data_IF_000202909070
#
_entry.id   IF_000202909070
#
_cell.length_a   1.000
_cell.length_b   1.000
_cell.length_c   1.000
_cell.angle_alpha   90.00
_cell.angle_beta   90.00
_cell.angle_gamma   90.00
#
_symmetry.space_group_name_H-M   'P 1'
#
loop_
_entity.id
_entity.type
_entity.pdbx_description
1 polymer ?
#
# COMPACT_ATOMS: atom_id res chain seq x y z
N UNK A 1 8.29 -7.32 31.95
CA UNK A 1 8.30 -8.55 31.23
C UNK A 1 7.12 -7.88 29.92
N UNK A 2 7.94 -7.02 28.86
CA UNK A 2 7.25 -6.33 27.69
C UNK A 2 6.59 -8.22 26.74
N UNK A 3 5.29 -8.20 27.31
CA UNK A 3 4.36 -9.00 26.58
C UNK A 3 4.29 -8.71 25.16
N UNK A 4 5.50 -8.83 24.43
CA UNK A 4 5.01 -8.80 22.44
C UNK A 4 3.63 -9.01 22.21
N UNK A 5 2.92 -7.82 22.01
CA UNK A 5 1.21 -8.01 21.50
C UNK A 5 0.84 -9.26 20.59
N UNK A 6 -0.34 -9.85 21.65
CA UNK A 6 -0.21 -11.17 20.63
C UNK A 6 -0.46 -10.99 19.35
N UNK A 7 0.22 -11.81 18.33
CA UNK A 7 0.44 -11.17 16.77
C UNK A 7 -1.57 -11.20 16.14
N UNK A 8 -2.59 -11.58 16.35
CA UNK A 8 -3.53 -10.74 16.74
C UNK A 8 -3.94 -9.19 16.72
N UNK A 9 -3.56 -9.16 17.60
CA UNK A 9 -4.11 -7.58 18.15
C UNK A 9 -2.99 -6.24 17.09
N UNK A 10 -1.73 -7.04 17.16
CA UNK A 10 -0.99 -6.21 15.97
C UNK A 10 -1.17 -6.15 14.71
N UNK A 11 -2.21 -7.35 13.90
CA UNK A 11 -2.34 -8.06 12.34
C UNK A 11 -3.60 -6.73 12.55
N UNK A 12 -4.69 -6.51 13.55
CA UNK A 12 -6.21 -6.08 13.36
C UNK A 12 -5.61 -4.25 13.51
N UNK A 13 -4.39 -3.36 13.80
CA UNK A 13 -4.00 -2.73 13.77
C UNK A 13 -3.71 -2.61 12.38
N UNK A 14 -2.62 -3.31 12.13
CA UNK A 14 -2.04 -3.02 10.82
C UNK A 14 -3.08 -3.17 9.72
N UNK A 15 -4.35 -3.83 9.83
CA UNK A 15 -5.58 -3.90 8.97
C UNK A 15 -5.77 -2.49 9.00
N UNK A 16 -6.24 -2.26 10.06
CA UNK A 16 -6.90 -0.54 10.57
C UNK A 16 -6.32 0.62 9.32
N UNK A 17 -5.16 0.88 10.03
CA UNK A 17 -4.27 1.09 9.32
C UNK A 17 -4.28 1.89 7.79
N UNK A 18 -4.08 0.87 7.56
CA UNK A 18 -4.32 0.50 5.90
C UNK A 18 -5.66 1.08 5.76
N UNK A 19 -6.96 0.81 6.02
CA UNK A 19 -8.06 1.33 5.70
C UNK A 19 -8.29 2.61 5.65
N UNK A 20 -7.66 2.99 7.05
CA UNK A 20 -7.51 5.03 7.35
C UNK A 20 -6.64 5.35 6.09
N UNK A 21 -5.44 4.88 5.65
CA UNK A 21 -4.92 5.14 4.84
C UNK A 21 -5.29 4.86 3.50
N UNK A 22 -6.39 4.42 3.17
CA UNK A 22 -6.99 4.08 1.62
C UNK A 22 -8.25 5.13 1.77
N UNK A 23 -9.22 5.00 2.86
CA UNK A 23 -10.69 6.27 3.24
C UNK A 23 -10.00 7.40 2.95
N UNK A 24 -8.65 8.16 3.61
CA UNK A 24 -7.74 9.49 3.45
C UNK A 24 -7.73 9.61 1.90
N UNK A 25 -7.11 8.38 1.37
CA UNK A 25 -6.73 8.91 -0.08
C UNK A 25 -7.95 9.53 -1.14
N UNK A 26 -8.74 8.12 -1.05
CA UNK A 26 -10.52 8.59 -1.78
C UNK A 26 -10.78 9.79 -1.33
N UNK A 27 -10.61 10.31 -0.40
CA UNK A 27 -11.85 11.82 0.23
C UNK A 27 -10.76 12.79 0.09
N UNK A 28 -9.73 12.96 0.57
CA UNK A 28 -8.65 13.89 0.61
C UNK A 28 -8.08 14.25 -0.79
N UNK A 29 -7.35 13.13 -1.38
CA UNK A 29 -6.47 13.23 -3.00
C UNK A 29 -7.68 14.39 -3.70
N UNK A 30 -8.92 14.42 -3.90
CA UNK A 30 -9.75 14.99 -4.96
C UNK A 30 -10.16 16.09 -4.46
N UNK A 31 -9.99 16.69 -3.18
CA UNK A 31 -10.19 17.85 -2.46
C UNK A 31 -8.98 18.82 -3.07
N UNK A 32 -7.66 18.40 -2.21
CA UNK A 32 -6.68 18.52 -2.47
C UNK A 32 -5.73 18.96 -4.04
N UNK A 33 -6.33 17.87 -5.15
CA UNK A 33 -6.37 18.49 -5.97
C UNK A 33 -7.18 19.69 -6.78
N UNK A 34 -8.36 19.63 -6.56
CA UNK A 34 -9.47 20.69 -6.37
C UNK A 34 -8.91 22.04 -6.15
N UNK A 35 -8.01 22.05 -4.86
CA UNK A 35 -7.62 23.32 -4.21
C UNK A 35 -6.21 23.88 -4.92
N UNK A 36 -5.43 22.81 -5.21
CA UNK A 36 -4.14 22.76 -6.00
C UNK A 36 -4.44 23.42 -7.16
N UNK A 37 -5.12 23.34 -8.41
CA UNK A 37 -5.79 23.66 -9.00
C UNK A 37 -6.46 25.41 -8.97
N UNK A 38 -7.15 25.48 -8.11
CA UNK A 38 -8.00 27.09 -7.31
C UNK A 38 -7.05 27.92 -6.93
N UNK A 39 -6.26 27.17 -6.28
CA UNK A 39 -5.06 28.06 -5.83
C UNK A 39 -3.65 28.37 -6.59
N UNK A 40 -3.91 27.86 -7.59
CA UNK A 40 -2.39 27.45 -8.27
C UNK A 40 -1.26 27.00 -7.39
N UNK A 41 -0.98 26.39 -6.02
CA UNK A 41 -0.12 25.77 -5.99
C UNK A 41 0.36 24.87 -5.73
N UNK A 42 1.62 24.61 -6.21
CA UNK A 42 2.43 23.19 -6.47
C UNK A 42 2.74 22.56 -6.15
N UNK A 43 3.05 23.10 -4.37
CA UNK A 43 3.01 22.22 -3.38
C UNK A 43 1.88 21.81 -2.88
N UNK A 44 0.20 22.14 -3.30
CA UNK A 44 -0.83 21.28 -2.51
C UNK A 44 -0.28 20.48 -3.65
N UNK A 45 -0.28 20.01 -5.61
CA UNK A 45 -0.28 19.33 -6.43
C UNK A 45 0.94 18.31 -5.90
N UNK A 46 2.14 18.58 -5.06
CA UNK A 46 3.10 17.18 -4.85
C UNK A 46 2.72 16.75 -3.31
N UNK A 47 1.54 17.18 -2.38
CA UNK A 47 1.26 16.27 -1.49
C UNK A 47 0.31 15.70 -1.75
N UNK A 48 -0.94 16.01 -2.71
CA UNK A 48 -1.56 15.20 -3.12
C UNK A 48 -1.42 14.03 -3.84
N UNK A 49 0.00 14.83 -4.88
CA UNK A 49 0.54 13.08 -6.13
C UNK A 49 1.11 12.36 -4.74
N UNK A 50 1.86 12.77 -4.09
CA UNK A 50 2.78 11.60 -2.77
C UNK A 50 1.44 11.15 -2.40
N UNK A 51 0.13 11.77 -1.42
CA UNK A 51 -0.93 10.69 -1.14
C UNK A 51 -1.69 10.31 -2.27
N UNK A 52 -1.59 10.01 -3.29
CA UNK A 52 -2.11 9.49 -4.35
C UNK A 52 -1.28 7.96 -4.59
N UNK A 53 0.27 8.23 -3.99
CA UNK A 53 1.16 7.16 -3.92
C UNK A 53 0.28 5.94 -3.20
N UNK A 54 -0.41 5.09 -3.44
CA UNK A 54 -0.98 3.93 -3.19
C UNK A 54 0.14 3.51 -2.02
N UNK A 55 -0.23 2.42 -1.15
CA UNK A 55 0.52 1.64 -0.57
C UNK A 55 1.20 0.75 -1.38
N UNK A 56 2.43 0.80 -1.16
CA UNK A 56 3.55 0.04 -2.67
C UNK A 56 3.00 -1.37 -3.07
N UNK A 57 2.45 -2.04 -2.34
CA UNK A 57 1.76 -3.38 -2.00
C UNK A 57 0.80 -3.61 -3.05
N UNK A 58 -0.24 -2.61 -3.29
CA UNK A 58 -1.53 -2.00 -4.15
C UNK A 58 -1.31 -1.38 -5.23
N UNK A 59 -0.18 -0.56 -5.14
CA UNK A 59 0.56 -0.36 -7.02
C UNK A 59 1.02 -1.54 -7.65
N UNK A 60 2.00 -2.71 -6.85
CA UNK A 60 2.37 -3.30 -7.62
C UNK A 60 1.15 -4.49 -8.02
N UNK A 61 -0.07 -4.52 -7.15
CA UNK A 61 -0.85 -5.43 -7.63
C UNK A 61 -2.10 -5.04 -8.36
N UNK A 62 -2.01 -3.63 -8.66
CA UNK A 62 -2.67 -2.92 -9.85
C UNK A 62 -1.70 -3.25 -10.72
N UNK A 63 -0.50 -2.80 -11.00
CA UNK A 63 0.38 -3.18 -12.36
C UNK A 63 0.15 -4.43 -12.77
N UNK A 64 0.45 -5.47 -11.69
CA UNK A 64 0.47 -6.73 -12.22
C UNK A 64 -1.09 -7.34 -13.00
N UNK A 65 -1.91 -7.02 -12.55
CA UNK A 65 -3.11 -7.41 -13.07
C UNK A 65 -3.54 -6.42 -14.31
N UNK A 66 -3.04 -5.33 -14.32
CA UNK A 66 -3.25 -4.65 -15.76
C UNK A 66 -2.05 -5.00 -16.28
N UNK A 67 -0.87 -5.84 -16.25
CA UNK A 67 0.18 -6.43 -17.28
C UNK A 67 -0.53 -7.59 -17.73
N UNK A 68 -1.09 -8.50 -16.43
CA UNK A 68 -1.65 -9.84 -17.14
C UNK A 68 -3.01 -9.73 -17.90
N UNK A 69 -4.20 -8.59 -17.61
CA UNK A 69 -5.10 -8.35 -18.90
C UNK A 69 -4.20 -7.78 -19.89
N UNK A 70 -3.39 -7.19 -20.17
CA UNK A 70 -2.80 -6.63 -21.49
C UNK A 70 -1.86 -7.57 -22.31
N UNK A 71 -1.13 -8.78 -21.54
CA UNK A 71 -1.11 -10.00 -21.56
C UNK A 71 -1.99 -10.78 -22.20
N UNK A 72 -3.27 -11.23 -21.66
CA UNK A 72 -4.54 -11.67 -21.99
C UNK A 72 -4.96 -10.56 -23.67
N UNK A 73 -5.13 -9.81 -23.58
CA UNK A 73 -5.30 -8.77 -24.73
C UNK A 73 -4.82 -9.52 -25.96
N UNK A 74 -3.11 -9.00 -25.90
CA UNK A 74 -2.18 -9.06 -26.94
C UNK A 74 -2.56 -10.47 -27.18
N UNK A 75 -2.59 -11.86 -26.52
CA UNK A 75 -2.99 -13.35 -26.74
C UNK A 75 -4.45 -13.35 -27.51
N UNK A 76 -5.06 -12.78 -27.40
CA UNK A 76 -6.38 -12.34 -28.04
C UNK A 76 -6.10 -11.72 -29.60
N UNK A 77 -4.85 -11.10 -29.78
CA UNK A 77 -5.04 -10.05 -31.12
C UNK A 77 -4.87 -8.91 -31.28
N UNK A 78 -4.72 -8.47 -29.72
CA UNK A 78 -4.34 -7.06 -28.95
C UNK A 78 -2.97 -6.39 -29.39
N UNK A 79 -3.38 -4.85 -29.06
CA UNK A 79 -1.77 -4.09 -29.52
C UNK A 79 -0.82 -4.24 -28.62
N UNK A 80 0.59 -4.44 -28.71
CA UNK A 80 1.58 -4.62 -28.20
C UNK A 80 1.67 -4.02 -27.27
N UNK A 81 1.39 -2.17 -27.82
CA UNK A 81 1.97 -1.10 -26.99
C UNK A 81 1.52 -0.77 -25.41
N UNK A 82 0.38 -1.72 -25.58
CA UNK A 82 0.15 -1.54 -23.62
C UNK A 82 0.93 -2.42 -23.08
N UNK A 83 1.49 -3.63 -23.36
CA UNK A 83 1.92 -4.31 -22.84
C UNK A 83 3.60 -3.75 -22.68
N UNK A 84 3.96 -3.37 -23.85
CA UNK A 84 5.60 -2.30 -23.63
C UNK A 84 5.32 -1.28 -22.88
N UNK A 85 4.52 -0.39 -22.71
CA UNK A 85 4.45 0.55 -21.50
C UNK A 85 4.77 0.05 -20.13
N UNK A 86 3.47 -1.16 -19.90
CA UNK A 86 3.21 -1.92 -18.57
C UNK A 86 4.39 -2.48 -18.32
N UNK A 87 5.42 -3.00 -19.02
CA UNK A 87 6.55 -3.48 -18.90
C UNK A 87 7.89 -2.33 -18.79
N UNK A 88 7.94 -1.10 -19.58
CA UNK A 88 9.01 0.14 -18.94
C UNK A 88 8.52 0.73 -17.63
N UNK A 89 7.40 0.71 -17.85
CA UNK A 89 6.57 1.42 -15.56
C UNK A 89 7.62 0.25 -14.92
N UNK A 90 7.11 -1.13 -15.24
CA UNK A 90 7.88 -1.95 -14.08
C UNK A 90 8.92 -2.25 -14.21
N UNK A 91 9.40 -1.93 -15.01
CA UNK A 91 11.18 -1.44 -14.54
C UNK A 91 11.41 -0.37 -14.24
N UNK A 92 10.88 0.86 -13.99
CA UNK A 92 11.29 1.83 -13.25
C UNK A 92 10.75 1.71 -11.65
N UNK A 93 9.59 0.85 -11.42
CA UNK A 93 9.17 0.82 -10.25
C UNK A 93 9.80 0.11 -9.45
N UNK A 94 11.15 -1.23 -10.03
CA UNK A 94 11.38 -2.01 -9.77
C UNK A 94 13.12 -1.63 -9.64
N UNK A 95 13.42 -0.41 -10.21
CA UNK A 95 14.61 0.21 -10.13
C UNK A 95 14.53 1.11 -8.71
N UNK A 96 13.44 1.68 -8.82
CA UNK A 96 12.78 2.68 -7.63
C UNK A 96 12.51 1.79 -6.36
N UNK A 97 12.29 1.09 -6.03
CA UNK A 97 12.50 0.04 -5.01
C UNK A 97 13.69 -0.56 -4.64
N UNK A 98 14.94 -0.87 -5.81
CA UNK A 98 15.78 -1.24 -5.32
C UNK A 98 16.67 0.00 -5.12
N UNK A 99 16.61 1.29 -5.40
CA UNK A 99 17.49 1.72 -5.15
C UNK A 99 16.68 3.15 -3.29
N UNK A 100 15.59 2.84 -3.25
CA UNK A 100 14.99 2.71 -2.08
C UNK A 100 15.70 1.65 -1.01
N UNK A 101 15.69 0.83 -1.07
CA UNK A 101 16.43 -0.09 -0.61
C UNK A 101 18.17 -0.10 -0.23
N UNK A 102 18.52 -0.15 -0.96
CA UNK A 102 20.17 0.23 -1.10
C UNK A 102 20.41 1.47 -0.33
N UNK A 103 19.52 2.95 -0.47
CA UNK A 103 20.02 3.54 0.04
C UNK A 103 19.31 3.71 1.47
N UNK A 104 18.45 3.10 2.28
CA UNK A 104 17.93 3.22 3.62
C UNK A 104 17.68 2.35 4.01
N UNK A 105 17.50 1.13 3.32
CA UNK A 105 17.16 -0.78 4.21
C UNK A 105 18.23 -1.31 4.27
N UNK A 106 19.19 -1.06 3.47
CA UNK A 106 20.44 -1.83 3.68
C UNK A 106 21.28 -2.43 4.71
N UNK A 107 21.44 -1.29 5.78
CA UNK A 107 21.92 -1.41 7.04
C UNK A 107 20.95 -2.92 8.33
N UNK A 108 19.47 -2.64 7.43
CA UNK A 108 18.68 -3.30 8.81
C UNK A 108 18.44 -4.44 8.06
N UNK A 109 18.07 -4.42 6.53
CA UNK A 109 17.06 -5.64 5.70
C UNK A 109 18.46 -6.31 5.33
N UNK A 110 18.79 -7.56 5.19
CA UNK A 110 19.29 -8.42 4.49
C UNK A 110 18.45 -8.15 2.92
N UNK A 111 19.28 -8.83 2.11
CA UNK A 111 18.61 -8.72 0.26
C UNK A 111 18.15 -9.89 0.03
N UNK A 112 18.02 -10.99 0.98
CA UNK A 112 17.16 -12.67 1.38
C UNK A 112 15.38 -11.95 1.54
N UNK A 113 15.67 -11.02 2.18
CA UNK A 113 14.29 -10.65 2.72
C UNK A 113 12.79 -9.84 1.36
N UNK A 114 14.41 -9.39 0.65
CA UNK A 114 13.39 -8.79 -0.58
C UNK A 114 12.61 -10.12 -1.37
N UNK A 115 13.16 -11.22 -1.25
CA UNK A 115 12.74 -12.64 -2.09
C UNK A 115 11.38 -12.96 -1.22
N UNK A 116 10.85 -12.53 0.01
CA UNK A 116 9.69 -12.47 0.51
C UNK A 116 8.78 -11.50 0.48
N UNK A 117 9.18 -10.20 -0.30
CA UNK A 117 8.20 -9.66 -1.00
C UNK A 117 6.98 -10.08 -2.15
N UNK A 118 7.07 -11.03 -2.75
CA UNK A 118 6.18 -11.66 -3.71
C UNK A 118 4.79 -11.82 -2.79
N UNK A 119 5.72 -12.93 -1.51
CA UNK A 119 4.72 -13.84 -0.94
C UNK A 119 3.96 -12.39 0.21
N UNK A 120 4.80 -11.80 0.74
CA UNK A 120 3.78 -10.78 1.59
C UNK A 120 2.86 -9.85 0.42
N UNK A 121 2.80 -9.16 -0.42
CA UNK A 121 2.38 -8.91 -1.41
C UNK A 121 0.36 -9.93 -1.67
N UNK A 122 1.15 -11.14 -2.30
CA UNK A 122 0.31 -12.14 -2.54
C UNK A 122 -0.78 -12.36 -0.74
N UNK A 123 -0.30 -12.40 0.10
CA UNK A 123 -1.05 -12.58 2.00
C UNK A 123 -1.74 -11.25 1.80
N UNK A 124 -1.65 -9.60 1.26
CA UNK A 124 -2.33 -8.62 1.30
C UNK A 124 -3.52 -8.60 0.43
N UNK A 125 -3.73 -9.24 -0.41
CA UNK A 125 -4.90 -9.65 -1.68
C UNK A 125 -5.92 -9.46 -1.10
N UNK A 126 -5.63 -10.97 0.00
CA UNK A 126 -7.60 -10.72 0.62
C UNK A 126 -7.97 -10.00 1.91
N UNK A 127 -6.93 -8.93 2.19
CA UNK A 127 -7.48 -8.10 2.70
C UNK A 127 -7.69 -6.98 2.09
N UNK A 128 -6.77 -6.52 0.80
CA UNK A 128 -7.67 -5.72 0.01
C UNK A 128 -8.82 -5.78 -0.74
N UNK A 129 -9.32 -7.21 -0.99
CA UNK A 129 -10.51 -7.54 -1.27
C UNK A 129 -11.17 -7.37 -0.52
N UNK A 130 -11.29 -7.57 0.80
CA UNK A 130 -12.04 -7.48 1.91
C UNK A 130 -12.56 -6.09 2.32
N UNK A 131 -11.33 -5.35 1.77
CA UNK A 131 -11.63 -4.01 2.08
C UNK A 131 -12.91 -3.54 0.84
N UNK A 132 -12.44 -4.06 -0.63
CA UNK A 132 -13.25 -3.51 -1.40
C UNK A 132 -15.29 -4.13 -0.76
N UNK A 133 -15.42 -5.68 -0.48
CA UNK A 133 -16.42 -5.91 -0.19
C UNK A 133 -17.41 -5.51 1.27
N UNK A 134 -15.97 -5.41 2.04
CA UNK A 134 -16.95 -4.63 3.66
C UNK A 134 -15.91 -4.11 4.21
N UNK A 135 -16.29 -2.42 4.19
CA UNK A 135 -15.12 -1.50 4.35
C UNK A 135 -15.45 -1.44 6.07
N UNK A 136 -14.39 -1.93 6.35
CA UNK A 136 -14.56 -2.22 8.47
C UNK A 136 -14.82 -0.28 9.08
N UNK A 137 -16.34 0.00 8.99
CA UNK A 137 -16.69 0.98 9.47
C UNK A 137 -16.75 0.95 11.02
N UNK A 138 -16.73 -0.40 11.45
CA UNK A 138 -16.82 -0.24 13.09
C UNK A 138 -15.25 0.26 14.22
N UNK A 139 -15.86 1.17 14.66
CA UNK A 139 -14.80 1.57 15.95
C UNK A 139 -14.68 0.71 16.88
N UNK A 140 -13.70 -0.20 16.82
CA UNK A 140 -13.68 -1.21 17.83
C UNK A 140 -12.27 -0.48 18.95
N UNK A 141 -12.75 -0.71 20.23
CA UNK A 141 -11.72 0.23 20.95
C UNK A 141 -10.49 -0.40 21.22
N UNK A 142 -9.29 -0.24 21.21
CA UNK A 142 -7.85 -0.92 21.47
C UNK A 142 -8.31 -1.43 23.04
N UNK A 143 -8.38 -2.78 23.39
CA UNK A 143 -8.15 -3.13 24.94
C UNK A 143 -6.88 -2.65 25.20
N UNK A 144 -6.53 -1.85 26.51
CA UNK A 144 -5.29 -1.92 26.81
C UNK A 144 -5.32 -2.57 27.87
N UNK A 145 -3.98 -3.13 28.25
CA UNK A 145 -3.54 -4.11 29.54
C UNK A 145 -3.99 -3.12 30.59
N UNK A 146 -4.85 -4.18 31.68
CA UNK A 146 -4.75 -3.85 32.79
C UNK A 146 -3.96 -3.39 33.68
N UNK A 147 -3.54 -2.58 33.88
CA UNK A 147 -2.67 -2.39 34.67
C UNK A 147 -3.06 -2.70 36.53
N UNK A 148 -2.13 -3.92 36.49
CA UNK A 148 -2.36 -4.25 37.50
C UNK A 148 -1.81 -3.90 38.92
N UNK A 149 -2.70 -2.95 39.33
CA UNK A 149 -2.72 -1.85 40.78
C UNK A 149 -2.46 -3.04 41.91
N UNK A 150 -1.14 -3.15 42.45
CA UNK A 150 -1.61 -4.10 43.52
C UNK A 150 -1.99 -3.60 45.08
N UNK A 151 -3.02 -4.48 45.13
CA UNK A 151 -3.79 -4.52 46.68
C UNK A 151 -2.76 -3.80 47.46
N UNK A 152 -2.99 -2.92 48.14
CA UNK A 152 -2.55 -2.34 49.14
C UNK A 152 -3.51 -2.66 50.29
#
# INVERSE_FOLDING_TARGET
TGRLMKDASAKSQRSRWEHGHIETLLNQVPKLLKESVRQRRIDLLAIALDLCVPPLSLLVLIWVAATGGSLLGVALGGSWISTIVLLIEGVLLLIAIVEGWAKFCRADFPILMLLAVPIYILWKIPLYLAFLVEPQTKWIRTERDAVDTPSS
#
